data_IF_829082222727
#
_entry.id   IF_829082222727
#
_cell.length_a   1.000
_cell.length_b   1.000
_cell.length_c   1.000
_cell.angle_alpha   90.00
_cell.angle_beta   90.00
_cell.angle_gamma   90.00
#
_symmetry.space_group_name_H-M   'P 1'
#
loop_
_entity.id
_entity.type
_entity.pdbx_description
1 polymer ?
#
# COMPACT_ATOMS: atom_id res chain seq x y z
N UNK A 1 -1.25 10.37 -18.54
CA UNK A 1 -2.19 10.09 -17.04
C UNK A 1 -2.54 10.93 -15.90
N UNK A 2 -1.66 12.19 -15.91
CA UNK A 2 -1.60 13.57 -15.11
C UNK A 2 -2.73 15.05 -15.89
N UNK A 3 -3.48 14.56 -16.93
CA UNK A 3 -4.05 15.94 -17.76
C UNK A 3 -5.32 15.23 -17.60
N UNK A 4 -6.28 15.96 -16.91
CA UNK A 4 -7.91 15.81 -17.39
C UNK A 4 -8.53 15.32 -16.28
N UNK A 5 -9.38 15.31 -16.05
CA UNK A 5 -10.45 14.04 -15.29
C UNK A 5 -11.58 13.51 -15.41
N UNK A 6 -11.39 12.56 -15.23
CA UNK A 6 -12.31 11.50 -15.92
C UNK A 6 -13.71 10.84 -14.76
N UNK A 7 -14.74 10.46 -14.94
CA UNK A 7 -15.85 9.88 -14.24
C UNK A 7 -16.08 8.80 -14.98
N UNK A 8 -15.69 7.45 -14.68
CA UNK A 8 -16.24 6.06 -15.18
C UNK A 8 -16.26 5.13 -14.47
N UNK A 9 -16.56 3.90 -14.70
CA UNK A 9 -16.91 2.69 -13.63
C UNK A 9 -16.75 1.62 -14.55
N UNK A 10 -15.80 0.57 -13.35
CA UNK A 10 -15.77 -0.59 -13.88
C UNK A 10 -16.46 -1.94 -12.32
N UNK A 11 -17.25 -2.39 -12.95
CA UNK A 11 -18.18 -3.61 -12.49
C UNK A 11 -17.59 -4.81 -12.73
N UNK A 12 -17.62 -5.69 -11.47
CA UNK A 12 -17.12 -7.27 -11.55
C UNK A 12 -15.73 -7.61 -12.04
N UNK A 13 -14.63 -6.55 -11.26
CA UNK A 13 -13.49 -6.61 -12.04
C UNK A 13 -12.06 -6.45 -10.75
N UNK A 14 -11.07 -7.12 -11.41
CA UNK A 14 -10.11 -7.08 -10.00
C UNK A 14 -9.16 -5.59 -10.22
N UNK A 15 -8.29 -5.06 -9.07
CA UNK A 15 -7.50 -3.80 -9.32
C UNK A 15 -6.55 -4.05 -10.37
N UNK A 16 -5.85 -4.81 -10.57
CA UNK A 16 -4.47 -5.18 -11.56
C UNK A 16 -5.62 -4.72 -12.84
N UNK A 17 -6.57 -5.98 -13.16
CA UNK A 17 -7.14 -5.72 -14.88
C UNK A 17 -7.59 -4.44 -15.42
N UNK A 18 -8.02 -3.48 -14.15
CA UNK A 18 -8.30 -2.11 -14.26
C UNK A 18 -7.21 -1.03 -14.51
N UNK A 19 -6.03 -1.04 -14.07
CA UNK A 19 -4.59 -0.78 -13.82
C UNK A 19 -4.38 -0.83 -15.24
N UNK A 20 -4.43 -2.11 -15.86
CA UNK A 20 -3.87 -2.78 -17.16
C UNK A 20 -4.51 -2.13 -18.18
N UNK A 21 -5.75 -2.05 -18.17
CA UNK A 21 -6.43 -1.07 -19.00
C UNK A 21 -6.64 0.49 -18.98
N UNK A 22 -6.44 1.07 -17.81
CA UNK A 22 -5.93 2.53 -18.32
C UNK A 22 -4.57 2.89 -18.59
N UNK A 23 -3.75 1.93 -18.30
CA UNK A 23 -2.70 1.82 -18.35
C UNK A 23 -2.44 2.05 -20.18
N UNK A 24 -2.99 0.97 -20.68
CA UNK A 24 -3.18 0.90 -22.30
C UNK A 24 -3.49 2.23 -22.95
N UNK A 25 -4.62 2.10 -22.51
CA UNK A 25 -5.62 3.62 -23.01
C UNK A 25 -4.62 4.64 -23.02
N UNK A 26 -3.57 4.66 -22.17
CA UNK A 26 -2.62 5.79 -21.95
C UNK A 26 -1.20 5.52 -23.30
N UNK A 27 -1.19 4.57 -23.63
CA UNK A 27 -0.08 4.06 -24.88
C UNK A 27 1.02 3.57 -23.99
N UNK A 28 1.12 2.93 -22.80
CA UNK A 28 2.03 2.99 -22.09
C UNK A 28 1.98 1.46 -21.77
N UNK A 29 3.38 0.71 -21.99
CA UNK A 29 3.51 -0.97 -21.62
C UNK A 29 3.33 -1.26 -20.23
N UNK A 30 2.58 -2.28 -19.82
CA UNK A 30 1.94 -2.30 -18.65
C UNK A 30 2.65 -3.36 -17.81
N UNK A 31 3.07 -3.34 -16.54
CA UNK A 31 3.51 -4.57 -16.05
C UNK A 31 2.93 -4.43 -14.46
N UNK A 32 1.94 -5.63 -14.28
CA UNK A 32 1.21 -5.65 -13.25
C UNK A 32 1.45 -7.20 -12.47
N UNK A 33 1.36 -6.74 -11.05
CA UNK A 33 1.25 -8.22 -10.37
C UNK A 33 -0.58 -8.25 -10.31
N UNK A 34 -0.65 -9.35 -10.13
CA UNK A 34 -2.50 -9.73 -9.84
C UNK A 34 -2.52 -9.32 -8.39
N UNK A 35 -4.12 -9.07 -8.85
CA UNK A 35 -4.93 -8.98 -7.15
C UNK A 35 -6.04 -9.87 -7.23
N UNK A 36 -6.10 -10.53 -6.13
CA UNK A 36 -6.89 -11.35 -5.89
C UNK A 36 -8.32 -11.30 -5.97
N UNK A 37 -8.77 -9.76 -5.37
CA UNK A 37 -10.10 -9.39 -5.03
C UNK A 37 -11.10 -8.87 -6.02
N UNK A 38 -12.04 -9.89 -6.65
CA UNK A 38 -13.04 -9.05 -7.62
C UNK A 38 -13.93 -8.03 -6.70
N UNK A 39 -13.94 -7.13 -7.41
CA UNK A 39 -14.89 -5.73 -6.92
C UNK A 39 -16.36 -5.63 -7.65
N UNK A 40 -17.61 -5.46 -6.53
CA UNK A 40 -18.39 -5.10 -7.37
C UNK A 40 -18.36 -4.03 -8.23
N UNK A 41 -17.97 -2.67 -7.98
CA UNK A 41 -17.60 -1.70 -7.95
C UNK A 41 -16.10 -0.95 -8.24
N UNK A 42 -15.76 -0.56 -9.28
CA UNK A 42 -14.55 0.54 -8.91
C UNK A 42 -14.66 1.69 -9.75
N UNK A 43 -14.97 2.93 -8.72
CA UNK A 43 -15.33 4.32 -9.68
C UNK A 43 -14.14 5.36 -9.78
N UNK A 44 -13.59 5.92 -10.90
CA UNK A 44 -12.90 6.85 -11.01
C UNK A 44 -13.76 8.59 -10.80
N UNK A 45 -13.65 8.85 -9.62
CA UNK A 45 -14.80 9.91 -9.68
C UNK A 45 -13.86 11.26 -9.31
N UNK A 46 -14.34 11.94 -10.95
CA UNK A 46 -13.63 13.28 -11.28
C UNK A 46 -12.23 13.40 -10.57
N UNK A 47 -11.46 12.57 -10.93
CA UNK A 47 -10.10 12.31 -10.74
C UNK A 47 -9.18 12.01 -11.91
N UNK A 48 -7.74 12.29 -11.99
CA UNK A 48 -7.12 11.87 -12.93
C UNK A 48 -6.69 10.67 -12.78
N UNK A 49 -6.22 10.13 -14.18
CA UNK A 49 -5.92 8.38 -13.94
C UNK A 49 -4.51 8.08 -13.33
N UNK A 50 -3.64 9.34 -13.21
CA UNK A 50 -2.51 9.02 -11.88
C UNK A 50 -3.11 9.40 -10.69
N UNK A 51 -4.17 10.06 -10.30
CA UNK A 51 -4.33 10.01 -8.76
C UNK A 51 -5.34 8.55 -8.77
N UNK A 52 -6.32 8.13 -9.69
CA UNK A 52 -7.16 6.75 -9.82
C UNK A 52 -6.09 5.85 -9.64
N UNK A 53 -4.87 5.31 -10.64
CA UNK A 53 -4.05 4.39 -10.38
C UNK A 53 -3.30 4.74 -8.74
N UNK A 54 -2.34 5.54 -8.45
CA UNK A 54 -2.52 5.68 -7.08
C UNK A 54 -3.27 5.19 -5.67
N UNK A 55 -4.42 5.78 -5.57
CA UNK A 55 -5.37 5.07 -4.67
C UNK A 55 -5.61 3.45 -5.05
N UNK A 56 -5.88 3.02 -6.26
CA UNK A 56 -5.63 1.71 -6.56
C UNK A 56 -4.22 0.84 -5.82
N UNK A 57 -3.26 1.67 -6.25
CA UNK A 57 -1.95 1.18 -5.45
C UNK A 57 -2.06 1.10 -4.11
N UNK A 58 -2.29 2.48 -3.22
CA UNK A 58 -2.92 2.55 -1.97
C UNK A 58 -3.13 1.39 -1.11
N UNK A 59 -4.41 1.47 -2.14
CA UNK A 59 -5.41 0.13 -1.11
C UNK A 59 -4.64 -1.30 -1.29
N UNK A 60 -4.12 -1.42 -1.94
CA UNK A 60 -3.19 -2.87 -2.24
C UNK A 60 -1.91 -2.90 -2.11
N UNK A 61 -1.99 -2.05 -1.19
CA UNK A 61 -0.23 -1.92 -0.75
C UNK A 61 1.09 -2.35 -1.60
N UNK A 62 0.27 -1.76 -3.24
CA UNK A 62 1.26 -1.87 -4.29
C UNK A 62 2.08 -0.36 -4.49
N UNK A 63 3.38 -0.50 -5.22
CA UNK A 63 4.46 0.63 -5.68
C UNK A 63 3.33 1.03 -7.26
N UNK A 64 3.40 1.80 -7.44
CA UNK A 64 2.95 2.34 -8.76
C UNK A 64 4.14 3.08 -9.23
N UNK A 65 4.77 3.18 -10.53
CA UNK A 65 6.09 3.30 -11.21
C UNK A 65 5.46 3.80 -12.29
N UNK A 66 5.62 4.95 -12.93
CA UNK A 66 6.02 5.05 -14.27
C UNK A 66 7.86 5.45 -14.65
N UNK A 67 8.03 4.98 -16.02
CA UNK A 67 9.13 5.30 -15.93
C UNK A 67 9.41 5.55 -17.91
N UNK A 68 9.68 6.17 -18.30
CA UNK A 68 9.42 6.41 -19.50
C UNK A 68 8.40 5.97 -20.51
N UNK A 69 7.92 5.02 -20.89
CA UNK A 69 6.67 4.45 -21.51
C UNK A 69 6.34 3.35 -20.96
N UNK A 70 6.62 2.88 -20.16
CA UNK A 70 6.21 1.84 -18.55
C UNK A 70 5.67 2.10 -17.62
N UNK A 71 4.42 1.28 -17.34
CA UNK A 71 3.80 1.27 -16.10
C UNK A 71 4.27 0.16 -15.72
N UNK A 72 4.60 0.48 -14.00
CA UNK A 72 4.53 -1.02 -13.25
C UNK A 72 3.76 -0.58 -12.07
N UNK A 73 3.11 -1.56 -11.80
CA UNK A 73 2.08 -1.72 -10.76
C UNK A 73 2.66 -3.31 -9.64
N UNK A 74 3.19 -2.89 -9.25
CA UNK A 74 3.67 -4.58 -8.90
C UNK A 74 3.79 -4.25 -7.04
N UNK A 75 3.90 -5.55 -6.48
CA UNK A 75 3.62 -5.50 -4.81
C UNK A 75 5.70 -5.54 -4.59
N UNK A 76 5.46 -4.44 -3.41
CA UNK A 76 6.77 -4.27 -3.13
C UNK A 76 7.51 -5.44 -2.55
N UNK A 77 8.51 -5.63 -3.63
CA UNK A 77 9.22 -6.61 -3.30
C UNK A 77 10.63 -6.16 -2.84
N UNK A 78 11.54 -6.65 -1.66
CA UNK A 78 12.68 -6.32 -1.21
C UNK A 78 13.83 -6.78 -1.66
N UNK A 79 13.44 -8.37 -2.43
CA UNK A 79 14.72 -9.10 -3.08
C UNK A 79 14.84 -8.05 -4.52
N UNK A 80 16.68 -7.72 -4.76
CA UNK A 80 17.29 -7.04 -5.31
C UNK A 80 18.79 -7.05 -5.16
N UNK A 81 19.29 -6.11 -6.29
CA UNK A 81 20.96 -5.98 -5.60
C UNK A 81 20.82 -5.54 -4.59
N UNK A 82 21.96 -5.96 -3.63
CA UNK A 82 22.31 -5.09 -2.68
C UNK A 82 23.14 -4.04 -3.21
N UNK A 83 23.46 -3.07 -3.28
CA UNK A 83 24.27 -2.28 -3.55
C UNK A 83 24.89 -1.80 -2.20
N UNK A 84 26.19 -2.28 -2.02
CA UNK A 84 26.80 -1.47 -0.74
C UNK A 84 27.34 -0.52 -0.63
N UNK A 85 26.81 0.45 0.02
CA UNK A 85 27.25 2.20 0.30
C UNK A 85 28.07 2.60 1.50
N UNK A 86 29.26 3.00 1.48
CA UNK A 86 30.36 3.10 2.55
C UNK A 86 31.24 4.34 2.75
N UNK A 87 30.68 5.30 3.76
CA UNK A 87 31.15 6.33 4.51
C UNK A 87 32.19 6.73 3.59
N UNK A 88 32.64 7.96 3.00
CA UNK A 88 33.66 8.37 2.46
C UNK A 88 34.22 7.79 1.23
N UNK A 89 33.51 6.69 0.95
CA UNK A 89 33.82 6.02 -0.65
C UNK A 89 32.98 6.68 -1.68
N UNK A 90 31.31 6.18 -1.42
CA UNK A 90 30.61 6.12 -2.38
C UNK A 90 28.95 6.72 -1.39
N UNK A 91 29.19 7.05 -0.53
CA UNK A 91 27.99 7.90 0.38
C UNK A 91 29.06 8.96 1.27
N UNK A 92 28.61 10.34 0.95
CA UNK A 92 28.99 11.62 1.47
C UNK A 92 28.23 11.60 2.61
N UNK A 93 27.37 11.67 3.13
CA UNK A 93 26.12 11.83 3.82
C UNK A 93 24.83 10.99 3.77
N UNK A 94 24.88 10.50 5.39
CA UNK A 94 23.03 9.42 5.41
C UNK A 94 22.69 10.24 6.47
N UNK A 95 21.88 11.12 6.48
CA UNK A 95 20.28 11.00 7.89
C UNK A 95 19.65 10.42 7.68
N UNK A 96 19.27 9.62 8.99
CA UNK A 96 18.35 9.10 9.72
C UNK A 96 16.97 9.79 10.28
N UNK A 97 15.65 9.51 10.76
CA UNK A 97 15.00 10.21 11.45
C UNK A 97 14.20 8.66 11.49
N UNK A 98 13.90 8.55 13.24
CA UNK A 98 12.84 7.57 13.75
C UNK A 98 12.02 7.93 14.45
N UNK A 99 10.45 7.56 13.50
CA UNK A 99 9.40 7.69 14.40
C UNK A 99 8.73 6.89 14.93
N UNK A 100 8.10 6.80 16.30
CA UNK A 100 7.72 5.57 17.15
C UNK A 100 6.28 6.03 17.15
N UNK A 101 5.57 7.55 16.95
CA UNK A 101 4.28 8.04 17.29
C UNK A 101 3.33 7.34 16.67
N UNK A 102 3.56 7.00 15.16
CA UNK A 102 2.38 6.26 14.17
C UNK A 102 2.53 4.68 14.65
N UNK A 103 3.70 4.06 14.99
CA UNK A 103 3.58 3.04 15.47
C UNK A 103 2.41 2.35 16.21
N UNK A 104 1.96 1.39 15.56
CA UNK A 104 0.98 0.06 16.22
C UNK A 104 1.32 -0.72 16.00
N UNK A 105 0.88 -1.69 17.36
CA UNK A 105 0.78 -3.62 17.69
C UNK A 105 0.27 -4.17 16.59
N UNK A 106 -1.34 -3.48 16.41
CA UNK A 106 -2.44 -4.07 15.65
C UNK A 106 -2.61 -2.92 14.74
N UNK A 107 -3.49 -3.12 13.81
CA UNK A 107 -4.52 -2.85 12.95
C UNK A 107 -6.20 -3.26 12.70
N UNK A 108 -7.44 -2.56 13.12
CA UNK A 108 -7.91 -3.44 13.31
C UNK A 108 -9.30 -2.97 12.26
N UNK A 109 -9.72 -3.65 11.19
CA UNK A 109 -10.63 -2.53 10.15
C UNK A 109 -12.16 -3.29 10.47
N UNK A 110 -12.72 -2.54 11.03
CA UNK A 110 -14.34 -2.61 10.99
C UNK A 110 -15.28 -2.28 9.65
N UNK A 111 -16.39 -3.05 9.38
CA UNK A 111 -16.99 -2.76 8.55
C UNK A 111 -18.54 -4.05 8.55
N UNK A 112 -19.29 -3.96 7.75
CA UNK A 112 -20.71 -3.93 7.76
C UNK A 112 -20.85 -4.81 6.37
N UNK A 113 -21.54 -5.94 6.44
CA UNK A 113 -21.85 -6.81 5.08
C UNK A 113 -23.55 -6.36 5.00
N UNK A 114 -24.53 -5.71 4.03
CA UNK A 114 -25.67 -5.51 4.25
C UNK A 114 -26.66 -7.08 3.89
N UNK A 115 -25.67 -7.53 3.38
CA UNK A 115 -26.08 -9.09 2.60
C UNK A 115 -26.97 -10.36 3.91
N UNK A 116 -25.68 -10.33 4.69
CA UNK A 116 -25.70 -10.95 5.77
C UNK A 116 -26.15 -10.23 6.95
N UNK A 117 -26.51 -9.13 6.77
CA UNK A 117 -26.41 -8.01 8.56
C UNK A 117 -25.91 -8.43 9.37
N UNK A 118 -24.21 -8.80 9.42
CA UNK A 118 -23.61 -8.88 10.02
C UNK A 118 -22.03 -8.31 10.21
N UNK A 119 -21.51 -7.80 11.32
CA UNK A 119 -20.49 -7.24 11.71
C UNK A 119 -18.95 -7.84 10.70
N UNK A 120 -18.26 -7.21 9.87
CA UNK A 120 -16.96 -7.29 9.16
C UNK A 120 -15.97 -7.14 10.40
N UNK A 121 -14.99 -7.81 10.58
CA UNK A 121 -13.46 -7.36 11.42
C UNK A 121 -12.49 -7.99 10.81
N UNK A 122 -11.39 -7.48 10.14
CA UNK A 122 -10.16 -7.86 10.06
C UNK A 122 -9.14 -7.41 10.58
N UNK A 123 -8.06 -7.76 11.27
CA UNK A 123 -6.94 -7.67 11.71
C UNK A 123 -5.68 -7.83 11.28
N UNK A 124 -4.86 -7.02 11.73
CA UNK A 124 -3.54 -7.82 11.08
C UNK A 124 -2.33 -7.46 12.08
N UNK A 125 -1.30 -8.22 12.78
CA UNK A 125 -0.15 -7.79 13.59
C UNK A 125 0.82 -7.92 13.05
N UNK A 126 2.07 -7.40 13.79
CA UNK A 126 3.14 -7.19 13.31
C UNK A 126 4.16 -8.30 12.77
N UNK A 127 3.50 -9.67 12.80
CA UNK A 127 4.00 -11.11 12.21
C UNK A 127 3.53 -10.90 10.75
N UNK A 128 2.46 -10.18 10.26
CA UNK A 128 1.91 -10.17 8.74
C UNK A 128 2.85 -9.28 8.10
N UNK A 129 3.84 -8.72 8.75
CA UNK A 129 4.61 -6.96 8.01
C UNK A 129 5.85 -7.98 7.12
N UNK A 130 5.64 -7.35 5.75
CA UNK A 130 6.98 -7.50 5.13
C UNK A 130 8.27 -7.62 5.76
N UNK A 131 9.27 -8.58 6.38
CA UNK A 131 10.08 -8.03 6.67
C UNK A 131 11.34 -7.14 5.64
N UNK A 132 11.93 -5.84 6.24
CA UNK A 132 13.06 -5.29 5.16
C UNK A 132 13.95 -5.20 6.38
N UNK A 133 15.21 -5.81 5.95
CA UNK A 133 16.40 -6.03 6.37
C UNK A 133 16.42 -6.84 7.41
N UNK A 134 17.29 -6.62 8.67
CA UNK A 134 17.47 -7.57 10.04
C UNK A 134 17.75 -6.69 11.45
N UNK A 135 16.70 -5.45 11.01
CA UNK A 135 16.08 -4.56 12.24
C UNK A 135 15.20 -4.67 12.99
N UNK A 136 14.89 -4.29 14.44
CA UNK A 136 13.59 -3.91 14.86
C UNK A 136 12.76 -3.10 14.23
N UNK A 137 11.91 -3.69 14.34
CA UNK A 137 10.13 -2.79 13.48
C UNK A 137 9.89 -2.04 14.73
N UNK A 138 9.31 -0.98 14.07
CA UNK A 138 8.76 0.03 14.99
C UNK A 138 7.26 -0.18 15.41
N UNK A 139 6.38 -1.34 15.43
CA UNK A 139 5.39 -1.99 15.97
C UNK A 139 5.71 -2.52 16.91
N UNK A 140 7.40 -2.83 16.96
CA UNK A 140 7.80 -4.20 18.66
C UNK A 140 8.38 -2.92 19.27
N UNK A 141 8.89 -1.66 19.03
CA UNK A 141 9.23 -0.51 19.63
C UNK A 141 8.24 -0.34 19.99
N UNK A 142 6.75 0.38 19.56
CA UNK A 142 5.57 0.88 20.20
C UNK A 142 4.99 -0.35 21.55
N UNK A 143 5.10 -1.77 21.70
CA UNK A 143 4.87 -2.40 22.58
C UNK A 143 6.04 -1.57 24.37
N UNK A 144 6.97 -1.04 24.09
CA UNK A 144 7.84 -0.22 24.85
C UNK A 144 6.76 0.75 25.30
N UNK A 145 5.68 1.43 24.68
CA UNK A 145 4.31 2.39 25.39
C UNK A 145 3.23 2.33 25.51
N UNK A 146 3.08 1.21 25.51
CA UNK A 146 1.81 0.77 25.94
C UNK A 146 1.05 -0.09 24.75
N UNK A 147 -0.51 -0.90 24.83
CA UNK A 147 -0.82 -1.51 23.73
C UNK A 147 -1.56 0.08 22.81
N UNK A 148 -1.22 -0.80 21.95
CA UNK A 148 -1.43 0.56 20.36
C UNK A 148 -2.04 -0.06 19.54
N UNK A 149 -3.46 -0.05 19.28
CA UNK A 149 -4.25 -0.40 18.32
C UNK A 149 -4.79 0.67 17.39
N UNK A 150 -4.75 0.57 16.19
CA UNK A 150 -5.26 1.50 15.06
C UNK A 150 -6.57 1.12 14.90
N UNK A 151 -7.88 1.97 14.35
CA UNK A 151 -9.25 1.15 13.98
C UNK A 151 -9.37 2.03 13.01
N UNK A 152 -9.57 1.30 11.71
CA UNK A 152 -10.13 1.57 10.17
C UNK A 152 -11.77 1.41 10.07
N UNK A 153 -12.28 2.09 10.18
CA UNK A 153 -13.88 2.09 10.12
C UNK A 153 -14.42 3.22 8.95
N UNK A 154 -13.55 3.84 7.90
CA UNK A 154 -13.99 4.70 7.11
C UNK A 154 -14.43 4.51 6.00
N UNK A 155 -13.30 3.40 5.71
CA UNK A 155 -13.53 2.35 4.29
C UNK A 155 -14.92 1.02 4.53
N UNK A 156 -15.49 1.48 3.30
CA UNK A 156 -16.58 0.31 3.59
C UNK A 156 -16.12 -1.13 3.05
N UNK A 157 -16.01 -1.51 3.69
CA UNK A 157 -15.52 -3.47 3.60
C UNK A 157 -16.61 -4.16 4.05
N UNK A 158 -17.13 -5.52 3.28
CA UNK A 158 -18.61 -6.25 3.08
C UNK A 158 -17.95 -7.53 3.49
N UNK A 159 -16.73 -7.86 3.10
CA UNK A 159 -16.09 -9.53 3.31
C UNK A 159 -15.15 -9.28 4.41
N UNK A 160 -15.03 -10.26 4.94
CA UNK A 160 -13.84 -10.96 5.72
C UNK A 160 -12.49 -10.58 5.36
N UNK A 161 -12.00 -11.20 3.75
CA UNK A 161 -11.05 -10.89 3.02
C UNK A 161 -10.67 -9.60 3.06
N UNK A 162 -11.43 -8.97 2.39
CA UNK A 162 -11.47 -7.33 2.69
C UNK A 162 -10.74 -6.59 3.54
N UNK A 163 -11.51 -7.45 4.49
CA UNK A 163 -10.78 -6.38 6.07
C UNK A 163 -9.88 -6.43 6.47
N UNK A 164 -9.38 -8.37 5.84
CA UNK A 164 -8.02 -8.32 6.29
C UNK A 164 -6.30 -8.04 5.72
N UNK A 165 -7.34 -8.07 4.16
CA UNK A 165 -6.10 -7.35 3.72
C UNK A 165 -5.69 -6.17 3.61
N UNK A 166 -6.90 -5.16 3.62
CA UNK A 166 -6.74 -4.20 4.29
C UNK A 166 -5.88 -3.12 5.46
N UNK A 167 -6.18 -4.21 6.58
CA UNK A 167 -6.05 -4.35 8.30
C UNK A 167 -4.22 -4.40 7.69
N UNK A 168 -3.67 -5.63 6.61
CA UNK A 168 -2.14 -5.79 6.22
C UNK A 168 -1.59 -4.76 5.15
N UNK A 169 -2.58 -4.41 4.74
CA UNK A 169 -1.80 -3.14 3.91
C UNK A 169 -1.64 -1.39 4.54
N UNK A 170 -2.48 -1.45 5.79
CA UNK A 170 -2.42 -0.19 6.86
C UNK A 170 -1.31 -0.82 7.81
N UNK A 171 -1.37 -1.72 8.34
CA UNK A 171 -0.24 -2.01 9.09
C UNK A 171 1.16 -1.65 8.46
N UNK A 172 1.16 -2.39 7.20
CA UNK A 172 2.50 -2.09 6.36
C UNK A 172 3.03 -0.67 5.92
N UNK A 173 1.66 0.04 5.67
CA UNK A 173 1.56 1.46 5.37
C UNK A 173 2.02 2.33 6.56
N UNK A 174 1.83 1.78 8.18
CA UNK A 174 2.46 2.57 9.27
C UNK A 174 4.01 2.17 8.85
N UNK A 175 4.17 0.47 9.47
CA UNK A 175 5.58 0.33 9.83
C UNK A 175 6.55 1.10 8.95
N UNK A 176 6.45 1.46 7.25
CA UNK A 176 7.31 1.82 6.13
C UNK A 176 7.43 3.44 6.97
N UNK A 177 6.60 4.17 7.73
CA UNK A 177 6.74 5.61 8.11
C UNK A 177 8.07 5.43 9.13
N UNK A 178 8.55 4.49 9.96
CA UNK A 178 8.77 4.41 10.96
C UNK A 178 10.50 4.88 11.09
N UNK A 179 11.40 4.59 9.73
CA UNK A 179 12.19 4.95 9.44
C UNK A 179 12.60 5.78 8.07
N UNK A 180 13.04 7.03 8.08
CA UNK A 180 12.87 7.62 6.76
C UNK A 180 14.42 8.31 6.85
N UNK A 181 15.24 8.29 5.42
CA UNK A 181 16.40 8.87 5.45
C UNK A 181 16.51 9.69 3.85
N UNK A 182 17.79 10.05 4.12
CA UNK A 182 18.53 11.06 3.01
C UNK A 182 19.25 10.44 2.88
N UNK A 183 20.41 9.70 1.12
CA UNK A 183 21.69 9.89 1.51
C UNK A 183 22.01 10.39 0.18
N UNK A 184 23.17 10.85 0.37
CA UNK A 184 24.19 11.83 -1.23
C UNK A 184 24.74 10.89 -0.63
N UNK A 185 25.02 10.18 -2.56
CA UNK A 185 26.05 9.46 -2.99
C UNK A 185 27.20 10.14 -3.75
#
# INVERSE_FOLDING_TARGET
>A
LGRGRRTRYWEARVDSQVVEEVGAECGLSVEVDGTSQVRGYILQRNESNVAFLKRLAARNNYILRVEQDALTFKKPTFEGTTKKVKMGENLRSLRLSFNSVDQVQKVVVRGWDPKTKMEVEGTAVPEDLVKIGGGEYGANLSALFGESVAYVTDIPVSQQSQATELAKSELDRLARQFCRGTAVL
#
